data_IF_491894338362
#
_entry.id   IF_491894338362
#
_cell.length_a   1.000
_cell.length_b   1.000
_cell.length_c   1.000
_cell.angle_alpha   90.00
_cell.angle_beta   90.00
_cell.angle_gamma   90.00
#
_symmetry.space_group_name_H-M   'P 1'
#
loop_
_entity.id
_entity.type
_entity.pdbx_description
1 polymer ?
#
# COMPACT_ATOMS: atom_id res chain seq x y z
N UNK A 1 -9.95 2.64 6.58
CA UNK A 1 -9.54 1.31 7.11
C UNK A 1 -8.63 0.47 5.81
N UNK A 2 -8.07 -0.35 6.28
CA UNK A 2 -7.31 -0.78 5.42
C UNK A 2 -7.24 -2.56 5.10
N UNK A 3 -7.44 -2.71 6.37
CA UNK A 3 -8.01 -4.32 6.55
C UNK A 3 -9.09 -4.04 7.62
N UNK A 4 -10.21 -5.06 7.70
CA UNK A 4 -10.68 -5.62 8.90
C UNK A 4 -10.37 -6.86 9.15
N UNK A 5 -10.08 -7.70 10.02
CA UNK A 5 -9.82 -8.57 11.40
C UNK A 5 -11.52 -9.22 11.69
N UNK A 6 -11.69 -10.47 11.04
CA UNK A 6 -12.93 -11.21 11.33
C UNK A 6 -12.83 -12.37 12.45
N UNK A 7 -13.09 -12.43 13.91
CA UNK A 7 -13.31 -13.46 14.29
C UNK A 7 -14.37 -14.50 13.76
N UNK A 8 -14.69 -15.71 13.84
CA UNK A 8 -15.35 -16.68 13.05
C UNK A 8 -16.48 -16.62 13.72
N UNK A 9 -16.48 -17.53 14.78
CA UNK A 9 -17.57 -18.51 15.47
C UNK A 9 -18.62 -17.54 15.70
N UNK A 10 -19.84 -17.85 16.00
CA UNK A 10 -20.96 -16.49 15.97
C UNK A 10 -20.80 -15.12 15.64
N UNK A 11 -19.68 -15.00 14.83
CA UNK A 11 -19.08 -13.58 13.95
C UNK A 11 -19.73 -13.24 12.55
N UNK A 12 -19.19 -14.75 11.88
CA UNK A 12 -19.82 -15.07 10.08
C UNK A 12 -20.20 -16.09 10.42
N UNK A 13 -20.42 -17.01 11.22
CA UNK A 13 -21.61 -17.91 11.10
C UNK A 13 -22.06 -18.10 12.77
N UNK A 14 -22.98 -19.23 12.81
CA UNK A 14 -23.56 -19.14 13.72
C UNK A 14 -22.66 -20.35 14.95
N UNK A 15 -23.21 -20.71 15.87
CA UNK A 15 -21.77 -21.53 16.76
C UNK A 15 -20.40 -21.45 16.57
N UNK A 16 -19.81 -22.72 16.99
CA UNK A 16 -18.19 -23.00 16.91
C UNK A 16 -18.30 -24.53 15.69
N UNK A 17 -17.33 -24.39 14.65
CA UNK A 17 -17.39 -24.89 13.75
C UNK A 17 -16.49 -26.53 14.49
N UNK A 18 -16.85 -27.68 14.82
CA UNK A 18 -15.69 -28.84 14.30
C UNK A 18 -16.23 -29.61 13.56
N UNK A 19 -15.51 -30.45 13.17
CA UNK A 19 -15.29 -31.65 12.19
C UNK A 19 -16.64 -32.23 11.64
N UNK A 20 -16.97 -31.91 10.80
CA UNK A 20 -18.31 -31.79 9.92
C UNK A 20 -19.44 -31.37 10.24
N UNK A 21 -19.18 -30.32 10.95
CA UNK A 21 -20.23 -29.30 10.65
C UNK A 21 -20.05 -27.75 9.69
N UNK A 22 -21.75 -27.70 9.79
CA UNK A 22 -21.86 -26.97 8.40
C UNK A 22 -22.81 -25.77 8.48
N UNK A 23 -22.29 -25.05 9.61
CA UNK A 23 -23.37 -23.77 9.81
C UNK A 23 -23.28 -22.37 8.87
N UNK A 24 -24.40 -22.45 7.85
CA UNK A 24 -24.31 -21.19 7.54
C UNK A 24 -23.76 -20.08 7.63
N UNK A 25 -22.87 -19.09 6.81
CA UNK A 25 -22.74 -18.07 7.15
C UNK A 25 -23.74 -16.76 7.16
N UNK A 26 -23.64 -16.02 8.62
CA UNK A 26 -24.71 -14.87 8.53
C UNK A 26 -24.81 -14.25 7.14
N UNK A 27 -25.87 -14.02 6.19
CA UNK A 27 -26.17 -13.25 5.00
C UNK A 27 -25.77 -11.79 4.96
N UNK A 28 -25.75 -11.35 6.19
CA UNK A 28 -25.27 -9.84 6.71
C UNK A 28 -23.42 -9.55 6.78
N UNK A 29 -22.87 -10.88 7.24
CA UNK A 29 -21.61 -10.74 7.20
C UNK A 29 -20.75 -11.00 5.83
N UNK A 30 -21.19 -11.98 5.26
CA UNK A 30 -21.34 -12.30 3.84
C UNK A 30 -21.26 -10.92 3.00
N UNK A 31 -22.14 -10.07 2.89
CA UNK A 31 -22.62 -8.87 2.51
C UNK A 31 -21.90 -8.04 2.43
N UNK A 32 -21.29 -7.68 3.95
CA UNK A 32 -20.69 -6.59 4.16
C UNK A 32 -18.97 -7.04 3.72
N UNK A 33 -18.28 -8.54 4.12
CA UNK A 33 -17.06 -8.84 3.39
C UNK A 33 -17.27 -8.60 2.13
N UNK A 34 -18.23 -8.84 0.71
CA UNK A 34 -18.13 -8.64 0.04
C UNK A 34 -18.03 -7.19 -0.82
N UNK A 35 -18.85 -6.32 0.28
CA UNK A 35 -18.86 -4.87 -0.12
C UNK A 35 -17.61 -4.05 0.30
N UNK A 36 -17.59 -4.27 1.64
CA UNK A 36 -15.83 -3.80 1.96
C UNK A 36 -14.49 -4.24 1.25
N UNK A 37 -14.38 -5.44 0.24
CA UNK A 37 -13.36 -5.96 -0.43
C UNK A 37 -13.40 -5.30 -2.01
N UNK A 38 -14.79 -5.17 -2.18
CA UNK A 38 -15.29 -3.89 -3.68
C UNK A 38 -14.44 -2.67 -3.77
N UNK A 39 -14.42 -2.29 -2.15
CA UNK A 39 -14.08 -1.05 -2.04
C UNK A 39 -12.17 -1.34 -1.49
N UNK A 40 -11.73 -1.99 -1.57
CA UNK A 40 -10.37 -2.65 -1.34
C UNK A 40 -10.08 -2.88 0.02
N UNK A 41 -11.16 -2.95 1.56
CA UNK A 41 -10.79 -3.53 2.57
C UNK A 41 -10.43 -4.68 2.37
N UNK A 42 -9.19 -5.15 2.79
CA UNK A 42 -8.73 -6.60 3.18
C UNK A 42 -9.29 -7.35 4.09
N UNK A 43 -9.62 -8.13 4.03
CA UNK A 43 -9.94 -9.25 5.08
C UNK A 43 -9.05 -10.50 5.84
N UNK A 44 -8.98 -10.50 6.79
CA UNK A 44 -8.40 -11.74 7.68
C UNK A 44 -9.07 -12.16 9.08
N UNK A 45 -8.49 -13.62 9.50
CA UNK A 45 -9.33 -14.02 10.17
C UNK A 45 -7.95 -14.08 11.26
N UNK A 46 -8.71 -13.80 12.70
CA UNK A 46 -8.38 -13.99 14.30
C UNK A 46 -9.07 -14.89 14.89
N UNK A 47 -9.30 -16.19 14.68
CA UNK A 47 -10.50 -16.76 15.15
C UNK A 47 -9.44 -18.08 16.59
N UNK A 48 -10.69 -18.79 17.36
CA UNK A 48 -10.15 -19.46 18.32
C UNK A 48 -10.52 -20.99 17.01
N UNK A 49 -9.92 -21.96 17.97
CA UNK A 49 -10.01 -23.32 17.35
C UNK A 49 -9.06 -23.84 16.38
N UNK A 50 -9.38 -24.96 15.22
CA UNK A 50 -8.25 -25.37 14.84
C UNK A 50 -8.42 -25.18 13.14
N UNK A 51 -6.72 -24.78 12.65
CA UNK A 51 -7.08 -23.90 11.76
C UNK A 51 -7.42 -24.98 10.42
N UNK A 52 -7.35 -26.48 10.41
CA UNK A 52 -7.83 -27.24 9.22
C UNK A 52 -9.08 -26.66 8.96
N UNK A 53 -10.08 -27.05 10.21
CA UNK A 53 -11.71 -27.00 10.07
C UNK A 53 -11.97 -25.89 9.78
N UNK A 54 -11.51 -24.45 10.44
CA UNK A 54 -12.04 -22.79 9.97
C UNK A 54 -11.60 -22.82 8.15
N UNK A 55 -10.53 -23.75 7.76
CA UNK A 55 -10.23 -22.99 6.68
C UNK A 55 -11.22 -24.17 5.32
N UNK A 56 -11.75 -25.36 6.33
CA UNK A 56 -11.81 -26.49 5.21
C UNK A 56 -13.62 -25.49 5.27
N UNK A 57 -14.29 -25.30 6.16
CA UNK A 57 -15.13 -24.37 6.28
C UNK A 57 -15.29 -23.31 5.53
N UNK A 58 -14.82 -22.32 5.65
CA UNK A 58 -14.29 -21.45 4.88
C UNK A 58 -14.25 -21.53 3.48
N UNK A 59 -13.62 -22.56 2.41
CA UNK A 59 -14.18 -22.95 1.36
C UNK A 59 -14.77 -23.51 0.97
N UNK A 60 -15.89 -24.10 1.93
CA UNK A 60 -16.64 -25.48 1.59
C UNK A 60 -18.02 -23.59 0.97
N UNK A 61 -17.64 -22.91 2.01
CA UNK A 61 -18.69 -21.73 1.30
C UNK A 61 -18.13 -20.48 0.31
N UNK A 62 -16.99 -20.80 -0.19
CA UNK A 62 -16.22 -20.23 -1.32
C UNK A 62 -16.02 -18.76 -0.47
N UNK A 63 -15.31 -18.54 0.64
CA UNK A 63 -15.49 -17.81 1.62
C UNK A 63 -13.43 -17.09 1.44
N UNK A 64 -13.09 -18.38 1.63
CA UNK A 64 -11.58 -18.96 1.69
C UNK A 64 -10.58 -17.68 0.80
N UNK A 65 -11.15 -17.65 -0.70
CA UNK A 65 -10.75 -16.67 -1.53
C UNK A 65 -10.91 -15.12 -1.40
N UNK A 66 -11.59 -14.90 0.06
CA UNK A 66 -11.61 -13.46 0.31
C UNK A 66 -10.69 -12.96 1.48
N UNK A 67 -10.99 -13.89 2.36
CA UNK A 67 -9.58 -13.44 3.44
C UNK A 67 -8.44 -14.47 3.08
N UNK A 68 -7.39 -13.14 2.69
CA UNK A 68 -5.89 -13.20 2.78
C UNK A 68 -5.20 -13.96 3.63
N UNK A 69 -5.67 -13.41 5.18
CA UNK A 69 -4.31 -14.40 6.26
C UNK A 69 -5.07 -14.74 6.90
N UNK A 70 -5.40 -16.03 7.62
CA UNK A 70 -5.71 -16.93 8.79
C UNK A 70 -4.93 -17.43 9.78
N UNK A 71 -5.26 -16.22 10.94
CA UNK A 71 -4.76 -16.76 12.26
C UNK A 71 -6.00 -17.38 12.69
N UNK A 72 -5.57 -18.68 13.10
CA UNK A 72 -6.38 -19.87 13.77
C UNK A 72 -5.75 -20.48 14.56
N UNK A 73 -5.76 -20.24 15.91
CA UNK A 73 -5.47 -21.38 17.34
C UNK A 73 -5.48 -20.26 18.80
N UNK A 74 -5.45 -20.53 19.71
CA UNK A 74 -5.81 -20.63 20.77
C UNK A 74 -5.08 -19.37 21.84
N UNK A 75 -4.18 -18.86 20.74
CA UNK A 75 -3.23 -17.63 21.58
C UNK A 75 -4.32 -16.35 21.71
N UNK A 76 -3.66 -14.80 22.14
CA UNK A 76 -4.05 -13.88 22.49
C UNK A 76 -4.85 -13.45 20.75
N UNK A 77 -5.60 -12.86 21.02
CA UNK A 77 -5.98 -12.00 19.33
C UNK A 77 -5.65 -11.06 19.47
N UNK A 78 -5.56 -10.24 20.20
CA UNK A 78 -4.16 -9.23 20.20
C UNK A 78 -3.07 -9.64 19.21
N UNK A 79 -2.39 -10.74 19.87
CA UNK A 79 -1.00 -11.45 19.01
C UNK A 79 -1.28 -12.14 17.63
N UNK A 80 -2.43 -11.65 17.77
CA UNK A 80 -2.89 -12.74 15.93
C UNK A 80 -3.01 -11.37 15.11
N UNK A 81 -3.67 -10.30 15.63
CA UNK A 81 -3.92 -8.85 14.88
C UNK A 81 -2.51 -8.36 14.53
N UNK A 82 -1.65 -8.51 15.48
CA UNK A 82 -0.03 -8.10 15.03
C UNK A 82 0.73 -8.44 14.14
N UNK A 83 0.35 -10.42 13.81
CA UNK A 83 1.20 -11.16 13.07
C UNK A 83 0.08 -10.52 11.46
N UNK A 84 -0.58 -10.03 11.76
CA UNK A 84 -1.50 -9.74 10.27
C UNK A 84 -0.95 -8.56 9.86
N UNK A 85 -1.04 -7.72 10.88
CA UNK A 85 -0.49 -6.60 10.09
C UNK A 85 0.85 -6.48 9.52
N UNK A 86 1.76 -6.73 10.45
CA UNK A 86 2.92 -7.73 9.94
C UNK A 86 2.97 -8.21 8.44
N UNK A 87 2.37 -9.22 8.47
CA UNK A 87 2.18 -9.65 7.19
C UNK A 87 1.88 -9.42 5.63
N UNK A 88 0.56 -8.07 6.07
CA UNK A 88 0.26 -7.20 5.55
C UNK A 88 0.81 -5.93 4.93
N UNK A 89 1.93 -5.89 6.34
CA UNK A 89 3.08 -5.08 5.70
C UNK A 89 1.66 -3.55 5.92
N UNK A 90 0.98 -3.38 7.13
CA UNK A 90 0.50 -2.04 7.26
C UNK A 90 0.24 -1.76 8.97
N UNK A 91 -0.15 -0.32 8.96
CA UNK A 91 -0.09 0.14 10.30
C UNK A 91 -1.28 -0.20 11.03
N UNK A 92 -1.15 -0.59 12.59
CA UNK A 92 -2.54 -0.96 13.39
C UNK A 92 -3.30 -0.05 13.47
N UNK A 93 -3.07 1.50 13.03
CA UNK A 93 -3.61 2.36 12.79
C UNK A 93 -5.07 2.44 11.81
N UNK A 94 -5.06 1.42 11.11
CA UNK A 94 -5.42 0.71 9.93
C UNK A 94 -6.23 0.16 9.96
N UNK A 95 -6.50 -0.74 10.73
CA UNK A 95 -7.17 -2.03 10.98
C UNK A 95 -7.98 -2.05 12.03
N UNK A 96 -8.98 -2.71 11.61
CA UNK A 96 -10.25 -2.51 12.66
C UNK A 96 -10.33 -4.51 12.90
N UNK A 97 -11.07 -5.02 13.92
CA UNK A 97 -11.40 -5.91 14.52
C UNK A 97 -12.68 -6.21 14.71
N UNK A 98 -13.48 -7.44 14.43
CA UNK A 98 -14.90 -7.41 14.67
C UNK A 98 -15.29 -9.22 14.99
N UNK A 99 -15.34 -8.84 16.64
CA UNK A 99 -15.79 -10.00 17.26
C UNK A 99 -17.39 -10.10 17.86
N UNK A 100 -17.78 -11.15 18.13
CA UNK A 100 -19.19 -11.38 18.98
C UNK A 100 -18.86 -11.59 20.82
N UNK A 101 -17.76 -11.26 20.94
CA UNK A 101 -17.11 -11.83 22.82
C UNK A 101 -16.37 -10.31 22.96
N UNK A 102 -17.54 -9.53 24.14
CA UNK A 102 -16.82 -8.51 24.47
C UNK A 102 -15.56 -8.86 24.95
N UNK A 103 -14.77 -9.57 25.94
CA UNK A 103 -13.80 -9.80 26.30
C UNK A 103 -12.88 -9.91 25.35
N UNK A 104 -12.67 -10.65 24.02
CA UNK A 104 -11.54 -10.67 23.47
C UNK A 104 -11.76 -9.32 22.52
N UNK A 105 -12.39 -8.49 22.63
CA UNK A 105 -12.59 -7.11 22.35
C UNK A 105 -12.04 -6.36 22.65
N UNK A 106 -12.05 -6.56 24.04
CA UNK A 106 -11.43 -5.54 25.24
C UNK A 106 -10.16 -6.33 25.59
N UNK A 107 -9.75 -6.98 25.04
CA UNK A 107 -8.38 -7.78 25.27
C UNK A 107 -7.35 -6.63 24.38
N UNK A 108 -8.20 -7.11 22.86
CA UNK A 108 -7.38 -6.27 21.28
C UNK A 108 -7.47 -4.65 21.81
N UNK A 109 -8.33 -4.32 22.25
CA UNK A 109 -8.38 -2.74 22.08
C UNK A 109 -7.15 -2.23 23.90
N UNK A 110 -7.33 -3.17 24.82
CA UNK A 110 -6.35 -2.56 25.49
C UNK A 110 -4.92 -3.10 25.36
N UNK A 111 -4.24 -4.47 24.27
CA UNK A 111 -3.17 -4.61 23.90
C UNK A 111 -2.41 -3.85 22.53
N UNK A 112 -3.65 -3.39 21.93
CA UNK A 112 -3.80 -2.69 19.99
C UNK A 112 -4.36 -0.88 20.26
N UNK A 113 -4.68 -0.10 21.02
CA UNK A 113 -4.98 0.78 20.88
C UNK A 113 -5.77 1.76 20.16
N UNK A 114 -4.42 1.27 18.84
CA UNK A 114 -4.46 1.85 17.36
C UNK A 114 -6.00 0.99 16.87
N UNK A 115 -5.98 -0.01 16.81
CA UNK A 115 -7.16 -0.97 16.40
C UNK A 115 -8.47 -0.80 17.05
N UNK A 116 -9.31 -0.66 15.46
CA UNK A 116 -10.72 -0.14 15.71
C UNK A 116 -11.57 -1.46 16.01
N UNK A 117 -12.09 -2.05 17.37
CA UNK A 117 -12.70 -2.50 17.27
C UNK A 117 -15.08 -3.03 17.22
N UNK A 118 -15.23 -3.95 16.70
CA UNK A 118 -16.39 -3.71 16.95
C UNK A 118 -17.51 -4.99 16.58
N UNK A 119 -18.64 -5.19 17.53
CA UNK A 119 -19.15 -6.11 17.42
C UNK A 119 -20.03 -6.53 16.29
N UNK A 120 -19.85 -8.02 15.99
CA UNK A 120 -20.34 -8.54 15.34
C UNK A 120 -21.69 -8.31 14.54
N UNK A 121 -22.59 -7.82 14.93
CA UNK A 121 -23.77 -7.63 14.74
C UNK A 121 -23.82 -6.04 14.17
N UNK A 122 -22.53 -5.77 14.50
CA UNK A 122 -22.59 -4.11 13.41
C UNK A 122 -21.91 -4.49 12.03
N UNK A 123 -21.68 -5.83 11.74
CA UNK A 123 -20.95 -6.14 10.55
C UNK A 123 -21.37 -5.19 9.07
N UNK A 124 -22.92 -5.27 8.70
CA UNK A 124 -23.58 -4.48 7.81
C UNK A 124 -23.15 -3.23 7.92
N UNK A 125 -23.38 -2.69 9.05
CA UNK A 125 -23.20 -1.18 9.21
C UNK A 125 -21.84 -0.51 9.08
N UNK A 126 -20.92 -1.55 9.26
CA UNK A 126 -19.53 -0.97 8.63
C UNK A 126 -19.60 -0.18 7.17
N UNK A 127 -20.19 -0.67 6.56
CA UNK A 127 -20.51 -0.68 4.89
C UNK A 127 -20.87 1.07 4.82
N UNK A 128 -21.34 1.33 5.86
CA UNK A 128 -22.18 3.00 6.29
C UNK A 128 -20.68 3.72 6.77
N UNK A 129 -20.04 2.86 7.45
CA UNK A 129 -19.32 4.06 8.46
C UNK A 129 -17.68 5.01 7.16
N UNK A 130 -18.02 6.05 7.77
CA UNK A 130 -16.99 6.87 7.05
C UNK A 130 -15.40 6.60 6.36
N UNK A 131 -15.17 5.52 7.78
CA UNK A 131 -13.89 4.63 7.28
C UNK A 131 -13.51 4.05 6.58
N UNK A 132 -14.64 3.12 5.94
CA UNK A 132 -14.76 2.00 5.61
C UNK A 132 -15.24 2.50 4.09
N UNK A 133 -15.75 3.65 3.80
CA UNK A 133 -16.28 4.25 2.51
C UNK A 133 -15.52 5.35 1.90
N UNK A 134 -14.48 4.87 1.28
CA UNK A 134 -13.54 5.67 -0.24
C UNK A 134 -13.96 7.12 -0.66
N UNK A 135 -13.81 8.05 -0.96
CA UNK A 135 -14.47 8.78 -1.92
C UNK A 135 -14.33 8.35 -3.20
N UNK A 136 -13.50 7.85 -3.61
CA UNK A 136 -13.66 6.56 -4.89
C UNK A 136 -13.03 5.57 -4.49
N UNK A 137 -13.65 4.73 -5.62
CA UNK A 137 -13.64 3.44 -5.59
C UNK A 137 -12.71 2.93 -6.70
N UNK A 138 -11.19 3.24 -7.07
CA UNK A 138 -10.30 3.15 -8.14
C UNK A 138 -9.80 0.95 -8.34
N UNK A 139 -9.94 1.46 -9.50
CA UNK A 139 -9.77 -0.37 -10.06
C UNK A 139 -8.52 -0.87 -9.40
N UNK A 140 -7.73 0.07 -8.57
CA UNK A 140 -7.01 -0.48 -7.64
C UNK A 140 -7.35 -1.00 -6.60
N UNK A 141 -7.72 -0.47 -6.24
CA UNK A 141 -8.54 -0.78 -4.97
C UNK A 141 -9.69 -2.13 -4.86
N UNK A 142 -10.44 -1.55 -5.87
CA UNK A 142 -11.72 -3.10 -6.06
C UNK A 142 -10.46 -4.57 -6.25
N UNK A 143 -9.40 -4.27 -7.24
CA UNK A 143 -8.40 -5.57 -7.57
C UNK A 143 -7.21 -5.64 -5.90
N UNK A 144 -7.28 -5.11 -4.74
CA UNK A 144 -6.36 -5.06 -3.66
C UNK A 144 -6.28 -6.32 -3.45
N UNK A 145 -7.19 -6.49 -3.25
CA UNK A 145 -7.17 -8.30 -2.60
C UNK A 145 -6.01 -9.29 -3.76
N UNK A 146 -6.24 -9.13 -5.04
CA UNK A 146 -5.40 -9.64 -5.99
C UNK A 146 -4.10 -9.52 -5.39
N UNK A 147 -4.04 -8.32 -5.53
CA UNK A 147 -2.47 -7.73 -5.75
C UNK A 147 -1.62 -8.43 -4.45
N UNK A 148 -2.28 -8.21 -3.21
CA UNK A 148 -2.10 -9.10 -1.75
C UNK A 148 -1.84 -10.45 -2.12
N UNK A 149 -2.61 -11.39 -2.95
CA UNK A 149 -2.36 -12.47 -3.12
C UNK A 149 -0.91 -12.74 -3.75
N UNK A 150 -1.30 -12.34 -5.54
CA UNK A 150 0.48 -12.12 -6.20
C UNK A 150 1.81 -11.89 -5.10
N UNK A 151 1.21 -10.87 -4.35
CA UNK A 151 2.56 -10.70 -3.22
C UNK A 151 2.85 -11.31 -2.10
N UNK A 152 1.86 -12.41 -1.93
CA UNK A 152 2.17 -13.69 -1.23
C UNK A 152 3.03 -14.57 -2.06
N UNK A 153 2.99 -15.35 -3.08
CA UNK A 153 3.38 -15.88 -4.48
C UNK A 153 4.57 -15.01 -4.35
N UNK A 154 5.23 -14.04 -4.61
CA UNK A 154 6.47 -13.11 -5.00
C UNK A 154 7.55 -14.12 -3.27
N UNK A 155 6.61 -13.61 -2.51
CA UNK A 155 7.55 -13.70 -0.66
C UNK A 155 7.92 -15.36 -0.73
N UNK A 156 6.70 -15.84 -1.42
CA UNK A 156 6.97 -17.43 -1.19
C UNK A 156 8.11 -17.81 -2.11
N UNK A 157 8.19 -17.68 -3.57
CA UNK A 157 9.12 -17.64 -4.50
C UNK A 157 10.56 -17.25 -3.80
N UNK A 158 10.60 -16.03 -3.28
CA UNK A 158 11.50 -15.20 -2.67
C UNK A 158 12.19 -15.88 -1.55
N UNK A 159 11.32 -16.81 -0.62
CA UNK A 159 12.26 -17.32 0.33
C UNK A 159 12.30 -18.73 -0.07
N UNK A 160 11.89 -19.39 -0.92
CA UNK A 160 12.18 -20.49 -1.88
C UNK A 160 14.00 -20.53 -2.81
N UNK A 161 13.92 -19.01 -3.06
CA UNK A 161 15.36 -18.82 -3.88
C UNK A 161 16.54 -19.12 -3.43
N UNK A 162 17.36 -19.95 -3.73
CA UNK A 162 18.82 -20.35 -3.23
C UNK A 162 19.57 -19.31 -4.20
N UNK A 163 20.01 -18.15 -3.36
CA UNK A 163 21.22 -17.75 -3.66
C UNK A 163 21.25 -16.15 -3.07
N UNK A 164 21.88 -15.05 -3.62
CA UNK A 164 21.59 -14.02 -3.17
C UNK A 164 20.94 -12.87 -3.57
N UNK A 165 19.85 -11.97 -2.91
CA UNK A 165 18.74 -11.36 -2.92
C UNK A 165 18.89 -10.72 -4.55
N UNK A 166 19.90 -10.09 -4.75
CA UNK A 166 20.32 -9.09 -5.96
C UNK A 166 19.58 -10.53 -7.21
N UNK A 167 20.00 -11.74 -7.22
CA UNK A 167 19.71 -12.59 -8.20
C UNK A 167 18.55 -12.75 -8.15
N UNK A 168 17.99 -12.71 -7.10
CA UNK A 168 16.21 -13.17 -7.13
C UNK A 168 15.45 -12.18 -7.66
N UNK A 169 15.91 -10.70 -7.19
CA UNK A 169 15.41 -9.68 -7.91
C UNK A 169 15.90 -9.10 -9.50
N UNK A 170 16.49 -10.02 -9.86
CA UNK A 170 16.55 -9.93 -10.88
C UNK A 170 16.09 -10.64 -12.51
N UNK A 171 15.82 -11.96 -11.26
CA UNK A 171 14.95 -12.87 -12.08
C UNK A 171 13.66 -12.58 -12.22
N UNK A 172 13.08 -11.36 -11.46
CA UNK A 172 11.99 -11.17 -11.74
C UNK A 172 11.11 -10.07 -12.97
N UNK A 173 12.39 -10.07 -13.41
CA UNK A 173 12.08 -9.18 -15.03
C UNK A 173 11.42 -7.70 -14.17
N UNK A 174 11.71 -7.09 -13.71
CA UNK A 174 10.88 -6.13 -13.38
C UNK A 174 10.42 -4.71 -14.71
N UNK A 175 9.46 -4.42 -14.72
CA UNK A 175 9.52 -3.46 -16.12
C UNK A 175 8.25 -1.83 -15.37
N UNK A 176 9.21 -0.93 -15.04
CA UNK A 176 8.80 0.10 -14.83
C UNK A 176 8.38 1.20 -15.86
N UNK A 177 6.97 1.39 -15.42
CA UNK A 177 6.56 2.59 -17.09
C UNK A 177 6.11 3.63 -16.15
N UNK A 178 7.14 4.61 -16.93
CA UNK A 178 6.75 5.66 -16.12
C UNK A 178 5.89 6.86 -17.00
N UNK A 179 4.84 7.39 -16.95
CA UNK A 179 4.27 8.31 -18.07
C UNK A 179 3.16 9.35 -17.53
N UNK A 180 3.36 10.39 -18.30
CA UNK A 180 2.30 11.50 -18.02
C UNK A 180 0.71 10.69 -17.36
N UNK A 181 0.68 11.63 -16.40
CA UNK A 181 -0.89 11.27 -15.93
C UNK A 181 -1.94 11.62 -17.09
N UNK A 182 -2.98 11.13 -17.19
CA UNK A 182 -4.04 11.54 -17.90
C UNK A 182 -5.39 11.84 -16.87
N UNK A 183 -6.48 11.86 -17.39
CA UNK A 183 -7.28 12.27 -16.61
C UNK A 183 -8.18 10.90 -15.90
N UNK A 184 -7.91 9.58 -16.09
CA UNK A 184 -8.08 8.32 -15.88
C UNK A 184 -7.19 8.08 -14.86
N UNK A 185 -5.69 8.43 -14.63
CA UNK A 185 -5.35 8.50 -13.15
C UNK A 185 -5.59 9.08 -11.97
N UNK A 186 -6.42 10.30 -11.92
CA UNK A 186 -6.54 11.23 -11.67
C UNK A 186 -6.94 10.40 -9.83
N UNK A 187 -8.25 9.82 -9.94
CA UNK A 187 -8.72 9.05 -8.76
C UNK A 187 -7.62 8.68 -8.05
N UNK A 188 -6.75 7.54 -8.79
CA UNK A 188 -5.80 6.64 -8.08
C UNK A 188 -4.54 7.54 -7.75
N UNK A 189 -3.99 8.69 -8.55
CA UNK A 189 -2.86 9.20 -8.12
C UNK A 189 -3.52 9.91 -6.78
N UNK A 190 -4.66 10.78 -6.38
CA UNK A 190 -5.17 11.28 -5.33
C UNK A 190 -4.90 10.18 -4.29
N UNK A 191 -6.08 8.98 -4.14
CA UNK A 191 -6.18 7.84 -3.48
C UNK A 191 -4.15 7.29 -3.32
N UNK A 192 -3.46 7.38 -3.91
CA UNK A 192 -1.66 7.01 -3.44
C UNK A 192 -1.26 8.09 -2.56
N UNK A 193 -1.82 10.09 -2.79
CA UNK A 193 -1.71 10.69 -1.79
C UNK A 193 -1.84 10.76 -0.66
N UNK A 194 -3.21 9.91 -0.09
CA UNK A 194 -4.02 9.87 1.03
C UNK A 194 -3.40 8.41 1.78
N UNK A 195 -3.33 7.44 0.94
CA UNK A 195 -2.65 6.31 1.45
C UNK A 195 -1.39 6.22 1.76
N UNK A 196 -0.33 6.86 1.39
CA UNK A 196 1.25 6.53 1.23
C UNK A 196 1.73 7.90 2.52
N UNK A 197 2.22 7.02 3.43
CA UNK A 197 2.84 8.01 4.40
C UNK A 197 4.20 7.77 4.83
N UNK A 198 5.07 6.60 4.63
CA UNK A 198 6.43 6.38 4.83
C UNK A 198 7.27 6.63 3.35
N UNK A 199 7.05 6.00 2.15
CA UNK A 199 7.62 6.56 0.93
C UNK A 199 6.55 8.25 0.39
N UNK A 200 6.99 9.05 1.09
CA UNK A 200 6.36 10.21 0.73
C UNK A 200 7.36 11.34 1.27
N UNK A 201 7.72 11.97 0.31
CA UNK A 201 8.78 13.43 0.13
C UNK A 201 8.26 14.41 0.82
N UNK A 202 6.77 14.54 0.89
CA UNK A 202 6.53 15.80 1.53
C UNK A 202 4.96 16.18 2.21
N UNK A 203 4.36 14.77 1.99
CA UNK A 203 3.42 14.74 2.84
C UNK A 203 2.35 15.33 2.11
N UNK A 204 2.60 15.82 1.27
CA UNK A 204 1.09 16.29 0.59
C UNK A 204 0.21 15.35 -0.13
N UNK A 205 -1.04 15.82 0.16
CA UNK A 205 -2.67 15.58 -0.64
C UNK A 205 -2.49 16.27 -1.40
N UNK A 206 -3.23 15.83 -2.78
CA UNK A 206 -3.78 16.17 -3.94
C UNK A 206 -5.46 16.09 -4.02
N UNK A 207 -5.82 16.72 -4.39
CA UNK A 207 -7.65 16.78 -4.99
C UNK A 207 -7.11 16.15 -6.21
N UNK A 208 -8.32 15.48 -6.58
CA UNK A 208 -8.53 15.16 -8.15
C UNK A 208 -8.81 16.48 -8.93
N UNK A 209 -9.23 17.87 -8.33
CA UNK A 209 -9.61 18.85 -9.48
C UNK A 209 -7.86 19.91 -9.42
N UNK A 210 -7.62 19.86 -8.13
CA UNK A 210 -5.97 19.99 -8.21
C UNK A 210 -5.17 19.67 -9.23
N UNK A 211 -5.47 17.91 -9.24
CA UNK A 211 -4.50 17.22 -9.79
C UNK A 211 -4.68 17.13 -11.32
N UNK A 212 -5.99 17.56 -11.73
CA UNK A 212 -6.44 17.60 -13.21
C UNK A 212 -5.56 19.39 -13.82
N UNK A 213 -5.84 20.29 -13.01
CA UNK A 213 -4.92 21.73 -12.67
C UNK A 213 -3.80 21.51 -13.41
N UNK A 214 -2.92 20.82 -12.56
CA UNK A 214 -1.56 20.69 -12.24
C UNK A 214 -1.19 19.59 -13.93
N UNK A 215 -2.22 19.06 -14.42
CA UNK A 215 -1.75 17.80 -15.34
C UNK A 215 -2.09 19.03 -16.69
N UNK A 216 -2.68 20.13 -16.87
CA UNK A 216 -3.15 20.93 -18.16
C UNK A 216 -1.99 22.50 -17.63
N UNK A 217 -1.24 22.24 -16.79
CA UNK A 217 -0.28 23.53 -16.38
C UNK A 217 1.08 23.07 -17.39
N UNK A 218 1.33 23.86 -18.43
CA UNK A 218 2.68 23.76 -18.84
C UNK A 218 4.08 23.97 -18.08
N UNK A 219 3.91 24.88 -16.52
CA UNK A 219 4.68 24.34 -15.49
C UNK A 219 4.54 23.93 -14.56
N UNK A 220 4.37 22.66 -14.82
CA UNK A 220 3.58 21.54 -14.19
C UNK A 220 4.02 20.30 -15.08
N UNK A 221 4.45 19.40 -14.10
CA UNK A 221 4.44 17.60 -14.78
C UNK A 221 4.05 16.86 -13.62
N UNK A 222 2.65 16.04 -13.99
CA UNK A 222 2.39 15.22 -13.13
C UNK A 222 2.96 14.11 -14.03
N UNK A 223 3.65 13.02 -13.21
CA UNK A 223 3.73 11.23 -13.64
C UNK A 223 3.16 10.64 -12.78
N UNK A 224 2.92 9.23 -13.39
CA UNK A 224 2.28 8.23 -12.69
C UNK A 224 3.25 7.06 -12.74
N UNK A 225 3.56 5.91 -12.15
CA UNK A 225 5.07 4.95 -12.21
C UNK A 225 3.64 3.54 -11.71
N UNK A 226 3.45 2.64 -12.85
CA UNK A 226 3.31 1.27 -12.96
C UNK A 226 4.26 0.72 -12.94
N UNK A 227 4.16 -0.67 -12.35
CA UNK A 227 5.37 -1.54 -11.86
C UNK A 227 4.90 -2.97 -12.74
N UNK A 228 5.54 -4.09 -13.41
CA UNK A 228 5.24 -5.40 -13.21
C UNK A 228 6.05 -6.21 -13.92
N UNK A 229 6.15 -7.21 -13.13
CA UNK A 229 7.07 -8.44 -12.98
C UNK A 229 6.18 -9.69 -13.67
N UNK A 230 7.24 -10.70 -13.29
CA UNK A 230 6.93 -11.96 -13.91
C UNK A 230 5.39 -12.92 -13.18
N UNK A 231 5.42 -12.30 -12.49
CA UNK A 231 4.02 -12.81 -11.90
C UNK A 231 2.93 -12.06 -11.67
N UNK A 232 3.19 -11.06 -11.94
CA UNK A 232 1.84 -9.93 -12.70
C UNK A 232 2.51 -8.66 -12.52
N UNK A 233 0.92 -7.73 -12.63
CA UNK A 233 1.02 -6.03 -12.23
C UNK A 233 1.43 -5.81 -10.29
N UNK A 234 1.74 -4.56 -10.42
CA UNK A 234 1.69 -4.65 -8.88
C UNK A 234 0.63 -3.04 -9.24
N UNK A 235 -0.14 -2.40 -10.65
CA UNK A 235 -0.82 -1.60 -10.63
C UNK A 235 0.05 -0.37 -10.70
N UNK A 236 -0.78 0.85 -10.39
CA UNK A 236 -0.12 2.43 -10.44
C UNK A 236 0.32 2.31 -8.75
N UNK A 237 1.97 2.19 -8.86
CA UNK A 237 2.81 2.26 -7.69
C UNK A 237 3.52 3.39 -7.57
N UNK A 238 3.52 4.64 -8.00
CA UNK A 238 3.90 6.33 -7.70
C UNK A 238 3.31 6.98 -8.50
N UNK A 239 3.42 8.18 -8.02
CA UNK A 239 3.33 9.88 -8.76
C UNK A 239 4.67 10.37 -8.33
N UNK A 240 4.81 11.11 -9.42
CA UNK A 240 5.93 12.36 -8.93
C UNK A 240 5.27 13.65 -9.60
N UNK A 241 5.36 15.02 -8.91
CA UNK A 241 4.34 15.97 -9.50
C UNK A 241 5.69 16.83 -9.14
N UNK A 242 6.45 17.72 -10.20
CA UNK A 242 7.08 18.85 -10.59
C UNK A 242 6.44 19.63 -11.08
N UNK A 243 6.89 21.13 -11.01
CA UNK A 243 7.22 22.27 -11.40
C UNK A 243 8.63 22.67 -12.03
N UNK A 244 8.24 23.84 -12.92
CA UNK A 244 9.59 24.39 -13.67
C UNK A 244 9.24 25.30 -12.86
N UNK A 245 10.54 26.25 -12.52
CA UNK A 245 10.58 27.32 -11.65
C UNK A 245 12.13 27.82 -12.42
N UNK A 246 12.51 29.14 -12.50
CA UNK A 246 13.68 29.52 -13.15
C UNK A 246 14.36 28.72 -14.08
N UNK A 247 15.51 28.09 -13.84
CA UNK A 247 16.73 27.58 -14.62
C UNK A 247 16.42 25.75 -13.52
N UNK A 248 15.43 25.50 -12.45
CA UNK A 248 15.48 23.95 -11.71
C UNK A 248 13.99 23.41 -12.79
N UNK A 249 13.85 22.16 -11.82
CA UNK A 249 12.83 21.17 -11.89
C UNK A 249 13.03 20.67 -10.73
N UNK A 250 11.63 21.18 -9.87
CA UNK A 250 11.33 20.80 -8.31
C UNK A 250 10.07 19.65 -8.41
N UNK A 251 10.71 19.28 -8.03
CA UNK A 251 9.88 18.14 -6.97
C UNK A 251 9.47 18.41 -5.98
N UNK A 252 8.39 18.56 -6.42
CA UNK A 252 7.22 18.79 -4.74
C UNK A 252 6.51 18.08 -4.20
N UNK A 253 6.72 16.47 -5.04
CA UNK A 253 5.77 15.35 -4.39
C UNK A 253 6.29 14.05 -5.22
N UNK A 254 7.54 13.28 -4.35
CA UNK A 254 7.26 12.21 -4.85
C UNK A 254 6.50 11.00 -3.96
N UNK A 255 5.80 10.23 -4.28
CA UNK A 255 5.31 9.13 -3.29
C UNK A 255 5.26 7.60 -4.20
N UNK A 256 5.21 6.68 -3.23
CA UNK A 256 5.28 5.05 -4.02
C UNK A 256 4.41 4.19 -2.55
N UNK A 257 4.14 3.47 -3.45
CA UNK A 257 3.61 2.79 -2.72
C UNK A 257 4.38 1.49 -1.72
N UNK A 258 4.29 1.34 -0.67
CA UNK A 258 5.43 0.49 0.44
C UNK A 258 5.60 -0.67 -0.10
N UNK A 259 4.62 -1.59 -0.75
CA UNK A 259 4.79 -2.74 -1.13
C UNK A 259 5.89 -3.10 -2.66
N UNK A 260 6.46 -2.00 -3.01
CA UNK A 260 7.56 -2.03 -4.11
C UNK A 260 8.56 -1.88 -3.19
N UNK A 261 8.89 -1.71 -2.09
CA UNK A 261 10.14 -0.62 -1.20
C UNK A 261 10.95 -1.63 -1.52
N UNK A 262 11.20 -2.70 -1.21
CA UNK A 262 12.40 -3.60 -1.36
C UNK A 262 12.74 -4.39 -2.58
N UNK A 263 12.03 -3.51 -4.18
CA UNK A 263 12.22 -3.82 -5.12
C UNK A 263 13.23 -2.80 -6.26
N UNK A 264 13.78 -1.84 -4.72
CA UNK A 264 14.45 -0.62 -5.54
C UNK A 264 14.29 0.35 -6.59
N UNK A 265 12.89 0.53 -6.29
CA UNK A 265 12.07 0.95 -7.52
C UNK A 265 11.88 2.33 -7.17
N UNK A 266 12.32 2.89 -6.18
CA UNK A 266 12.32 4.09 -5.52
C UNK A 266 13.19 5.00 -5.99
N UNK A 267 14.60 4.27 -5.98
CA UNK A 267 15.71 4.90 -6.78
C UNK A 267 15.77 4.90 -8.29
N UNK A 268 15.33 3.83 -8.78
CA UNK A 268 14.85 4.22 -10.49
C UNK A 268 14.26 5.25 -10.77
N UNK A 269 12.97 5.41 -10.05
CA UNK A 269 12.12 6.21 -10.62
C UNK A 269 12.90 7.98 -10.34
N UNK A 270 13.37 8.37 -8.81
CA UNK A 270 14.21 9.52 -8.84
C UNK A 270 15.34 9.82 -9.62
N UNK A 271 16.42 8.75 -10.02
CA UNK A 271 17.02 8.58 -11.41
C UNK A 271 16.59 9.06 -12.93
N UNK A 272 15.36 8.36 -13.18
CA UNK A 272 14.33 9.25 -14.05
C UNK A 272 13.93 10.24 -14.11
N UNK A 273 13.44 10.77 -13.07
CA UNK A 273 13.37 12.12 -12.85
C UNK A 273 14.16 13.14 -12.84
N UNK A 274 15.39 12.96 -12.18
CA UNK A 274 16.83 13.51 -12.50
C UNK A 274 17.00 13.26 -13.76
N UNK A 275 17.61 11.94 -14.15
CA UNK A 275 17.96 12.12 -15.78
C UNK A 275 17.06 13.16 -16.52
N UNK A 276 15.47 12.90 -16.71
CA UNK A 276 14.89 13.91 -17.40
C UNK A 276 14.95 15.43 -17.12
N UNK A 277 14.90 15.94 -15.83
CA UNK A 277 15.48 17.24 -15.72
C UNK A 277 17.48 18.03 -16.29
N UNK A 278 18.20 16.90 -15.86
CA UNK A 278 19.32 17.37 -16.45
C UNK A 278 19.58 17.23 -18.04
N UNK A 279 18.76 16.07 -18.75
CA UNK A 279 18.23 16.25 -20.27
C UNK A 279 17.38 17.94 -20.79
N UNK A 280 17.05 18.28 -19.89
CA UNK A 280 16.06 19.15 -20.25
C UNK A 280 17.04 20.74 -19.77
N UNK A 281 18.27 20.50 -19.53
CA UNK A 281 18.97 21.56 -19.46
C UNK A 281 18.97 22.22 -17.84
N UNK A 282 18.13 21.57 -16.54
CA UNK A 282 17.56 22.12 -15.78
C UNK A 282 17.72 21.15 -14.44
N UNK A 283 18.61 22.51 -13.44
CA UNK A 283 18.75 21.63 -12.29
C UNK A 283 18.02 20.90 -11.43
N UNK A 284 18.41 19.65 -10.46
CA UNK A 284 17.28 19.34 -10.15
C UNK A 284 17.28 19.40 -8.50
N UNK A 285 15.80 19.52 -8.21
CA UNK A 285 15.79 20.19 -7.30
C UNK A 285 14.52 19.23 -6.22
N UNK A 286 14.47 19.34 -4.75
CA UNK A 286 13.83 18.34 -4.14
C UNK A 286 13.22 18.44 -2.96
N UNK A 287 11.79 19.24 -2.57
CA UNK A 287 11.07 19.74 -1.59
C UNK A 287 11.21 18.53 -0.71
N UNK A 288 11.25 18.33 0.32
CA UNK A 288 11.29 17.24 1.68
C UNK A 288 10.34 18.45 2.89
N UNK A 289 9.55 17.03 3.55
CA UNK A 289 8.67 17.89 4.87
C UNK A 289 9.31 16.48 5.55
N UNK A 290 10.21 16.44 6.75
CA UNK A 290 10.84 15.03 7.82
C UNK A 290 8.98 15.13 8.46
N UNK A 291 8.72 13.68 8.41
CA UNK A 291 7.25 13.05 8.57
C UNK A 291 8.24 12.44 10.12
N UNK A 292 7.22 11.62 11.68
CA UNK A 292 7.59 10.62 11.95
C UNK A 292 8.11 9.39 11.11
N UNK A 293 7.86 8.95 9.97
CA UNK A 293 7.65 7.79 8.70
C UNK A 293 8.23 7.77 7.87
N UNK A 294 8.98 9.38 7.72
CA UNK A 294 9.07 9.33 5.69
C UNK A 294 10.48 9.54 5.66
N UNK A 295 11.46 9.13 6.85
CA UNK A 295 13.22 9.27 6.81
C UNK A 295 13.90 8.64 5.46
N UNK A 296 13.15 7.36 5.51
CA UNK A 296 13.39 6.45 4.20
C UNK A 296 13.24 6.95 2.85
N UNK A 297 12.19 7.75 2.94
CA UNK A 297 12.71 9.07 1.20
C UNK A 297 14.00 9.84 1.23
N UNK A 298 13.82 10.49 2.24
CA UNK A 298 15.01 11.42 2.27
C UNK A 298 16.25 10.89 2.37
N UNK A 299 16.63 9.54 2.50
CA UNK A 299 17.79 8.69 2.89
C UNK A 299 17.80 8.05 1.29
N UNK A 300 16.55 7.86 0.42
CA UNK A 300 16.82 7.42 -1.32
C UNK A 300 17.22 8.54 -1.73
N UNK A 301 16.84 10.20 -1.45
CA UNK A 301 16.69 11.40 -2.45
C UNK A 301 18.69 12.10 -1.97
N UNK A 302 19.31 11.19 -0.93
CA UNK A 302 20.08 11.11 -0.68
C UNK A 302 21.29 10.53 -1.66
N UNK A 303 20.85 9.08 -1.59
CA UNK A 303 21.72 8.44 -2.38
C UNK A 303 21.44 8.50 -3.92
N UNK A 304 20.47 9.24 -4.21
CA UNK A 304 20.26 9.81 -5.72
C UNK A 304 20.62 10.80 -5.98
N UNK A 305 21.56 11.05 -5.30
CA UNK A 305 22.93 12.60 -5.32
C UNK A 305 22.15 13.92 -4.98
N UNK A 306 21.28 13.70 -4.08
CA UNK A 306 20.62 14.86 -3.37
C UNK A 306 21.48 15.33 -2.65
N UNK A 307 21.73 16.49 -2.36
CA UNK A 307 22.63 17.48 -1.43
C UNK A 307 21.44 18.04 -0.33
N UNK A 308 21.41 19.00 0.50
CA UNK A 308 20.85 19.64 1.30
C UNK A 308 21.58 20.86 1.21
N UNK A 309 20.86 21.72 -0.01
CA UNK A 309 20.53 23.19 0.11
C UNK A 309 20.09 24.33 0.97
N UNK A 310 19.13 24.08 1.52
CA UNK A 310 18.37 24.79 2.48
C UNK A 310 17.94 23.87 3.34
N UNK A 311 17.73 24.26 4.92
CA UNK A 311 17.19 23.50 5.85
C UNK A 311 16.22 24.59 6.73
N UNK A 312 15.08 25.29 6.45
CA UNK A 312 14.38 26.14 6.97
C UNK A 312 13.27 25.90 7.95
N UNK A 313 12.96 25.79 9.05
CA UNK A 313 11.75 25.33 9.72
C UNK A 313 11.39 23.96 9.92
N UNK A 314 10.10 23.53 9.36
CA UNK A 314 9.89 21.84 8.65
C UNK A 314 9.93 21.30 7.29
N UNK A 315 10.93 22.44 6.71
CA UNK A 315 11.10 22.08 5.02
C UNK A 315 12.77 22.22 4.73
N UNK A 316 12.95 20.81 4.23
CA UNK A 316 14.30 20.94 3.73
C UNK A 316 14.29 20.89 2.31
N UNK A 317 15.23 21.61 1.78
CA UNK A 317 15.26 21.38 0.06
C UNK A 317 16.02 20.73 -0.04
N UNK A 318 16.55 20.22 -1.16
CA UNK A 318 17.74 18.86 -1.50
C UNK A 318 17.85 19.54 -3.20
N UNK A 319 19.08 19.53 -3.98
CA UNK A 319 19.65 19.84 -5.15
C UNK A 319 20.51 18.82 -5.37
N UNK A 320 20.52 18.38 -6.83
CA UNK A 320 21.62 17.98 -7.42
C UNK A 320 22.45 19.12 -8.45
N UNK A 321 24.04 19.45 -8.19
CA UNK A 321 24.90 20.01 -8.93
C UNK A 321 24.60 19.41 -10.70
N UNK A 322 24.07 20.51 -10.84
CA UNK A 322 23.78 20.02 -12.71
C UNK A 322 25.48 20.04 -13.56
N UNK A 323 26.96 20.44 -12.56
CA UNK A 323 28.09 19.94 -13.33
C UNK A 323 28.39 19.27 -12.73
N UNK A 324 28.26 18.25 -11.73
CA UNK A 324 28.73 16.75 -11.08
C UNK A 324 27.22 16.00 -10.82
N UNK A 325 26.55 15.46 -11.95
CA UNK A 325 25.48 14.72 -11.25
C UNK A 325 25.91 13.36 -11.13
N UNK A 326 25.20 12.75 -10.29
CA UNK A 326 25.43 11.35 -9.30
C UNK A 326 25.92 10.56 -10.94
N UNK A 327 26.44 9.60 -10.81
CA UNK A 327 27.08 8.28 -11.38
C UNK A 327 25.68 7.28 -11.92
N UNK A 328 25.32 7.26 -13.06
CA UNK A 328 24.25 6.49 -13.72
C UNK A 328 24.45 4.99 -12.76
N UNK A 329 23.52 4.91 -12.05
CA UNK A 329 23.31 3.48 -11.19
C UNK A 329 22.66 2.32 -11.96
N UNK A 330 23.21 1.17 -12.06
CA UNK A 330 22.72 -0.01 -12.93
C UNK A 330 20.97 -0.55 -11.72
N UNK A 331 20.39 -0.47 -12.56
CA UNK A 331 18.88 -1.13 -11.80
C UNK A 331 18.85 -2.46 -12.60
N UNK A 332 18.71 -3.83 -11.69
CA UNK A 332 17.46 -4.46 -12.15
C UNK A 332 16.16 -4.08 -12.80
N UNK A 333 15.80 -3.19 -12.99
CA UNK A 333 14.58 -3.06 -13.48
C UNK A 333 14.66 -2.07 -14.98
N UNK A 334 13.92 -2.57 -15.93
CA UNK A 334 13.91 -2.08 -16.96
C UNK A 334 13.02 -0.59 -17.15
N UNK A 335 13.42 0.24 -17.59
CA UNK A 335 12.52 1.84 -17.41
C UNK A 335 11.89 2.17 -19.36
N UNK A 336 10.21 1.86 -19.22
CA UNK A 336 9.37 2.17 -20.08
C UNK A 336 9.32 3.61 -20.07
N UNK A 337 9.15 4.12 -21.15
CA UNK A 337 8.03 5.50 -21.33
C UNK A 337 7.75 5.53 -22.75
N UNK A 338 6.06 5.68 -22.50
CA UNK A 338 5.07 5.49 -23.88
C UNK A 338 5.26 6.55 -24.34
#
# INVERSE_FOLDING_TARGET
MKCLVWDLDDTLWDGVVLEGDAPEPFPAAVRAVRALDRRGVLHAVASRGEYAVAAAHLAAHGLDTLFIVLEVGWGAKSGAVERIAAELDIGLDTVAFIDNDAVERAEVAAALPDVRCYRAHEAELLTSYAEFTPEFVTDESARRRHLYRTERRRKAAEAEHTGPPAAFLASLDLVLTVRRATGADLARAHELTVRTHQLNTTGRTFGPDELRRLCEDPGHEVLVAGLTDRFGSYGTIGLAVTSLRDDATVLELLLMSCRVLSRGVGAVLIDHIVARSLAAGRRPVAEFVPTGVNRQMLVTLRFGGFAVVEDVGDRVTLAIDPNDPPPARNHPVRVVTP
#
